data_IF_793647611182
#
_entry.id   IF_793647611182
#
_cell.length_a   1.000
_cell.length_b   1.000
_cell.length_c   1.000
_cell.angle_alpha   90.00
_cell.angle_beta   90.00
_cell.angle_gamma   90.00
#
_symmetry.space_group_name_H-M   'P 1'
#
loop_
_entity.id
_entity.type
_entity.pdbx_description
1 polymer ?
#
# COMPACT_ATOMS: atom_id res chain seq x y z
N UNK A 1 -4.06 -6.08 -19.19
CA UNK A 1 -3.40 -6.57 -18.39
C UNK A 1 -3.63 -7.77 -17.52
N UNK A 2 -4.34 -8.21 -17.02
CA UNK A 2 -5.05 -9.37 -16.47
C UNK A 2 -4.83 -10.86 -17.56
N UNK A 3 -4.05 -10.10 -19.11
CA UNK A 3 -3.99 -11.85 -19.61
C UNK A 3 -2.27 -12.27 -18.75
N UNK A 4 -1.08 -11.11 -18.56
CA UNK A 4 0.26 -11.72 -18.59
C UNK A 4 -0.04 -12.18 -17.27
N UNK A 5 -0.28 -11.51 -15.97
CA UNK A 5 -0.15 -11.69 -14.63
C UNK A 5 -0.41 -13.19 -14.59
N UNK A 6 -1.55 -14.06 -14.75
CA UNK A 6 -1.64 -15.19 -14.35
C UNK A 6 -1.51 -16.06 -15.72
N UNK A 7 -0.75 -15.30 -16.96
CA UNK A 7 0.16 -16.76 -17.92
C UNK A 7 1.11 -17.10 -17.41
N UNK A 8 0.96 -18.46 -16.87
CA UNK A 8 1.85 -19.43 -16.71
C UNK A 8 3.25 -19.73 -17.36
N UNK A 9 2.51 -19.84 -19.04
CA UNK A 9 3.67 -19.48 -20.18
C UNK A 9 5.04 -18.81 -20.03
N UNK A 10 4.38 -17.38 -19.23
CA UNK A 10 5.64 -16.43 -19.02
C UNK A 10 6.51 -16.33 -18.24
N UNK A 11 7.48 -15.94 -18.05
CA UNK A 11 8.25 -15.98 -16.72
C UNK A 11 7.25 -14.93 -15.50
N UNK A 12 7.71 -15.63 -14.75
CA UNK A 12 7.22 -14.77 -13.24
C UNK A 12 7.89 -13.93 -12.42
N UNK A 13 8.00 -12.90 -12.26
CA UNK A 13 8.93 -12.02 -11.72
C UNK A 13 9.15 -12.89 -10.57
N UNK A 14 10.74 -12.31 -9.89
CA UNK A 14 10.97 -12.98 -8.92
C UNK A 14 11.03 -11.86 -7.29
N UNK A 15 10.85 -12.40 -6.30
CA UNK A 15 10.75 -11.38 -5.24
C UNK A 15 10.89 -9.78 -4.98
N UNK A 16 12.22 -9.64 -5.91
CA UNK A 16 13.07 -8.58 -6.20
C UNK A 16 12.44 -7.78 -7.14
N UNK A 17 11.94 -8.26 -8.53
CA UNK A 17 10.80 -7.92 -9.21
C UNK A 17 9.89 -7.92 -9.09
N UNK A 18 9.01 -8.50 -8.36
CA UNK A 18 7.72 -7.77 -7.60
C UNK A 18 7.34 -6.47 -6.91
N UNK A 19 8.61 -5.49 -6.78
CA UNK A 19 8.54 -4.89 -6.21
C UNK A 19 7.97 -3.82 -7.48
N UNK A 20 8.52 -3.64 -8.65
CA UNK A 20 8.43 -2.99 -9.72
C UNK A 20 7.08 -3.45 -9.97
N UNK A 21 7.14 -4.69 -10.43
CA UNK A 21 5.44 -5.09 -10.60
C UNK A 21 4.59 -4.14 -10.22
N UNK A 22 4.78 -3.99 -8.83
CA UNK A 22 3.71 -3.29 -7.85
C UNK A 22 3.83 -1.83 -8.45
N UNK A 23 4.57 -1.61 -8.96
CA UNK A 23 4.57 0.15 -9.45
C UNK A 23 4.47 -0.03 -11.02
N UNK A 24 4.32 -1.29 -11.65
CA UNK A 24 3.14 -0.88 -13.11
C UNK A 24 1.87 -1.21 -12.66
N UNK A 25 1.66 -2.23 -11.55
CA UNK A 25 0.36 -2.17 -11.34
C UNK A 25 -0.17 -0.67 -10.80
N UNK A 26 0.33 0.39 -10.09
CA UNK A 26 0.23 1.45 -9.88
C UNK A 26 -0.20 2.82 -11.21
N UNK A 27 0.40 2.13 -11.67
CA UNK A 27 0.91 3.36 -13.00
C UNK A 27 -0.66 3.12 -14.12
N UNK A 28 -0.76 1.78 -13.96
CA UNK A 28 -1.68 1.23 -14.80
C UNK A 28 -3.09 1.09 -14.27
N UNK A 29 -3.31 2.13 -13.19
CA UNK A 29 -4.38 2.24 -12.85
C UNK A 29 -4.80 1.05 -11.90
N UNK A 30 -4.12 0.02 -11.50
CA UNK A 30 -4.79 -1.80 -11.32
C UNK A 30 -4.18 -1.53 -9.71
N UNK A 31 -3.82 -1.00 -8.83
CA UNK A 31 -3.15 -0.58 -7.44
C UNK A 31 -4.02 -1.66 -6.57
N UNK A 32 -5.24 -1.24 -6.44
CA UNK A 32 -5.99 -2.18 -5.76
C UNK A 32 -6.14 -4.42 -5.85
N UNK A 33 -5.42 -4.66 -6.82
CA UNK A 33 -4.74 -5.87 -7.16
C UNK A 33 -3.57 -5.84 -6.71
N UNK A 34 -3.14 -5.04 -5.93
CA UNK A 34 -1.62 -5.52 -5.23
C UNK A 34 -1.70 -6.45 -3.91
N UNK A 35 -3.04 -6.56 -2.96
CA UNK A 35 -3.45 -7.91 -2.04
C UNK A 35 -4.08 -8.85 -2.70
N UNK A 36 -3.66 -9.33 -3.97
CA UNK A 36 -4.08 -10.21 -4.51
C UNK A 36 -2.50 -11.40 -5.31
N UNK A 37 -1.75 -10.14 -5.21
CA UNK A 37 -0.45 -10.46 -5.55
C UNK A 37 0.73 -11.03 -4.10
N UNK A 38 0.40 -10.97 -3.13
CA UNK A 38 0.74 -11.47 -2.08
C UNK A 38 0.83 -12.71 -1.43
N UNK A 39 0.50 -13.99 -2.97
CA UNK A 39 0.38 -15.57 -2.91
C UNK A 39 1.80 -15.85 -2.32
N UNK A 40 2.87 -15.43 -2.80
CA UNK A 40 4.18 -16.19 -2.62
C UNK A 40 4.60 -15.80 -1.02
N UNK A 41 4.04 -14.03 -0.18
CA UNK A 41 4.26 -14.13 1.20
C UNK A 41 3.13 -14.63 2.09
N UNK A 42 2.11 -14.97 1.34
CA UNK A 42 1.32 -16.26 2.33
C UNK A 42 1.89 -17.48 2.25
N UNK A 43 2.67 -18.46 1.00
CA UNK A 43 3.21 -19.02 0.98
C UNK A 43 4.50 -19.35 2.13
N UNK A 44 5.30 -18.42 2.14
CA UNK A 44 6.55 -18.35 3.02
C UNK A 44 5.89 -18.56 4.64
N UNK A 45 4.51 -17.68 4.67
CA UNK A 45 4.10 -17.57 6.17
C UNK A 45 3.57 -19.34 6.22
N UNK A 46 2.90 -20.04 5.47
CA UNK A 46 2.41 -20.90 5.47
C UNK A 46 3.57 -22.06 5.54
N UNK A 47 4.82 -21.58 5.48
CA UNK A 47 5.95 -23.06 5.50
C UNK A 47 6.93 -22.82 6.62
N UNK A 48 6.33 -21.35 7.77
CA UNK A 48 6.71 -21.38 8.66
C UNK A 48 7.94 -20.02 9.04
N UNK A 49 8.01 -19.68 7.90
CA UNK A 49 9.28 -18.45 7.76
C UNK A 49 8.66 -16.95 8.34
N UNK A 50 9.78 -16.79 9.03
CA UNK A 50 9.69 -15.34 10.57
C UNK A 50 10.10 -14.35 9.35
N UNK A 51 11.05 -14.34 8.32
CA UNK A 51 11.25 -13.64 7.50
C UNK A 51 11.30 -13.56 5.78
N UNK A 52 12.09 -12.90 5.38
CA UNK A 52 11.09 -12.74 3.84
C UNK A 52 12.29 -13.62 2.64
N UNK A 53 12.26 -14.50 2.51
CA UNK A 53 13.36 -15.32 1.30
C UNK A 53 13.99 -14.48 -0.03
N UNK A 54 14.67 -14.75 0.08
CA UNK A 54 15.30 -14.24 -1.01
C UNK A 54 14.91 -14.37 -2.49
N UNK A 55 14.38 -15.72 -3.10
CA UNK A 55 13.76 -16.19 -3.88
C UNK A 55 12.40 -17.08 -4.02
N UNK A 56 11.98 -17.85 -5.09
CA UNK A 56 11.31 -19.12 -4.52
C UNK A 56 12.34 -20.09 -4.76
N UNK A 57 11.91 -21.60 -4.05
CA UNK A 57 12.74 -22.57 -3.67
C UNK A 57 12.72 -23.26 -4.83
N UNK A 58 14.53 -23.78 -4.80
CA UNK A 58 15.66 -24.22 -3.54
C UNK A 58 15.90 -22.49 -3.71
N UNK A 59 15.93 -22.27 -2.01
CA UNK A 59 16.46 -20.73 -1.64
C UNK A 59 17.71 -20.65 -1.03
N UNK A 60 18.85 -19.73 -1.58
CA UNK A 60 20.07 -19.48 -0.76
C UNK A 60 20.07 -18.80 0.81
N UNK A 61 18.84 -17.91 0.39
CA UNK A 61 18.68 -17.20 1.99
C UNK A 61 17.37 -17.28 2.61
N UNK A 62 17.07 -17.33 3.63
CA UNK A 62 15.50 -17.30 3.62
C UNK A 62 14.91 -15.54 4.34
N UNK A 63 16.25 -15.08 4.38
CA UNK A 63 16.26 -13.63 5.01
C UNK A 63 16.62 -12.61 3.74
N UNK A 64 16.02 -12.02 3.49
CA UNK A 64 16.78 -11.11 2.36
C UNK A 64 15.72 -9.57 2.62
N UNK A 65 16.27 -8.34 2.85
CA UNK A 65 15.51 -6.96 2.45
C UNK A 65 14.74 -6.93 1.31
N UNK A 66 15.67 -7.19 -0.08
CA UNK A 66 15.05 -6.44 -1.08
C UNK A 66 13.42 -8.00 -1.31
N UNK A 67 12.73 -8.57 -0.29
CA UNK A 67 11.79 -9.34 -0.57
C UNK A 67 10.55 -8.78 0.25
N UNK A 68 11.27 -7.62 1.11
CA UNK A 68 10.08 -6.94 1.96
C UNK A 68 9.12 -5.63 1.36
N UNK A 69 8.95 -5.26 0.33
CA UNK A 69 8.51 -5.05 -0.65
C UNK A 69 7.10 -4.46 -0.35
N UNK A 70 6.55 -6.10 0.11
CA UNK A 70 5.13 -5.86 0.75
C UNK A 70 4.97 -4.65 2.37
N UNK A 71 5.89 -4.16 2.91
CA UNK A 71 5.98 -3.76 3.91
C UNK A 71 5.91 -2.08 3.54
N UNK A 72 6.65 -1.63 2.20
CA UNK A 72 6.53 -0.64 1.62
C UNK A 72 5.72 -0.36 1.18
N UNK A 73 4.52 -1.29 0.49
CA UNK A 73 3.18 -0.82 -0.66
C UNK A 73 2.21 -0.89 0.69
N UNK A 74 2.34 -1.46 1.77
CA UNK A 74 1.25 -1.80 2.98
C UNK A 74 1.12 -0.31 3.51
N UNK A 75 2.30 0.74 3.56
CA UNK A 75 2.40 2.21 3.48
C UNK A 75 1.86 3.24 2.36
N UNK A 76 2.41 2.76 1.25
CA UNK A 76 2.42 3.70 0.54
C UNK A 76 1.31 3.48 -1.15
N UNK A 77 1.16 2.40 -0.81
CA UNK A 77 -0.16 2.11 -1.71
C UNK A 77 -1.39 1.96 -1.29
N UNK A 78 -1.39 0.53 -0.05
CA UNK A 78 -2.67 0.21 0.49
C UNK A 78 -3.37 1.34 1.31
N UNK A 79 -2.10 2.29 2.22
CA UNK A 79 -2.83 3.45 3.41
C UNK A 79 -2.37 4.54 2.35
N UNK A 80 -2.08 4.50 0.82
CA UNK A 80 -1.54 5.75 0.00
C UNK A 80 -0.99 6.54 0.51
N UNK A 81 -0.16 7.12 1.18
CA UNK A 81 0.76 7.89 2.07
C UNK A 81 1.99 8.27 1.21
N UNK A 82 2.43 9.39 0.22
CA UNK A 82 3.18 9.13 -0.27
C UNK A 82 3.70 10.84 0.10
N UNK A 83 5.32 10.93 -0.36
CA UNK A 83 5.78 12.31 -0.60
C UNK A 83 4.97 12.75 -1.82
N UNK A 84 4.63 14.26 -1.31
CA UNK A 84 3.82 15.02 -2.87
C UNK A 84 4.71 16.55 -3.06
N UNK A 85 5.89 16.68 -2.21
CA UNK A 85 6.82 17.53 -2.76
C UNK A 85 8.64 17.12 -2.20
N UNK A 86 9.26 17.41 -2.29
CA UNK A 86 10.69 17.17 -1.60
C UNK A 86 10.65 17.37 -0.29
N UNK A 87 11.71 16.60 -0.06
CA UNK A 87 11.68 16.03 1.45
C UNK A 87 10.24 15.79 1.99
N UNK A 88 9.31 15.57 1.41
CA UNK A 88 8.04 15.24 2.05
C UNK A 88 7.81 16.27 2.80
N UNK A 89 7.76 17.20 2.32
CA UNK A 89 7.39 18.30 2.80
C UNK A 89 6.00 19.09 2.70
N UNK A 90 5.17 18.13 1.92
CA UNK A 90 3.74 18.26 1.64
C UNK A 90 3.71 16.73 1.55
N UNK A 91 2.40 15.70 2.01
CA UNK A 91 1.88 14.59 1.85
C UNK A 91 0.59 14.63 0.59
N UNK A 92 0.89 13.30 0.04
CA UNK A 92 -0.81 13.05 -0.61
C UNK A 92 -0.98 11.68 0.15
N UNK A 93 -2.08 11.47 0.49
CA UNK A 93 -3.30 10.02 1.27
C UNK A 93 -3.97 9.91 -0.11
N UNK A 94 -3.71 8.50 -1.26
CA UNK A 94 -4.12 7.89 -2.16
C UNK A 94 -4.58 6.54 -1.54
N UNK A 95 -5.37 6.18 -0.52
CA UNK A 95 -5.64 4.96 -0.46
C UNK A 95 -6.03 3.62 -1.53
N UNK A 96 -5.20 2.78 -1.52
CA UNK A 96 -6.25 2.16 -2.63
C UNK A 96 -6.37 0.38 -1.91
N UNK A 97 -7.28 0.04 -0.96
CA UNK A 97 -7.63 -0.67 -0.28
C UNK A 97 -7.89 -1.95 -0.91
N UNK A 98 -8.35 -1.77 -1.92
CA UNK A 98 -8.65 -2.87 -2.40
C UNK A 98 -10.05 -3.80 -2.15
N UNK A 99 -10.25 -5.05 -1.35
CA UNK A 99 -10.80 -5.79 -1.25
C UNK A 99 -10.96 -5.97 0.67
N UNK A 100 -9.86 -5.08 1.23
CA UNK A 100 -9.75 -4.93 2.13
C UNK A 100 -10.64 -4.49 2.98
N UNK A 101 -11.74 -4.66 4.31
CA UNK A 101 -12.73 -4.04 5.15
C UNK A 101 -12.54 -3.13 5.70
N UNK A 102 -11.23 -3.52 6.58
CA UNK A 102 -10.63 -2.09 7.63
C UNK A 102 -9.33 -1.90 7.15
N UNK A 103 -8.70 -1.10 7.93
CA UNK A 103 -7.31 -0.35 7.63
C UNK A 103 -6.88 0.09 8.32
N UNK A 104 -6.04 0.37 9.85
CA UNK A 104 -6.12 1.30 11.04
C UNK A 104 -4.49 1.36 10.90
N UNK A 105 -3.68 2.25 11.19
CA UNK A 105 -2.35 2.66 11.61
C UNK A 105 -2.04 4.19 11.56
N UNK A 106 -0.41 3.78 11.73
CA UNK A 106 0.31 5.41 11.93
C UNK A 106 1.35 5.28 10.76
N UNK A 107 1.51 5.92 10.34
CA UNK A 107 2.78 6.49 9.46
C UNK A 107 3.80 7.57 10.36
N UNK A 108 5.05 7.06 10.57
CA UNK A 108 5.71 8.15 11.38
C UNK A 108 6.48 9.10 9.95
N UNK A 109 5.77 10.16 10.64
CA UNK A 109 7.01 11.52 9.63
C UNK A 109 7.53 12.81 10.46
N UNK A 110 8.31 13.20 10.16
CA UNK A 110 9.37 13.87 10.54
C UNK A 110 8.41 14.77 11.51
N UNK A 111 7.39 15.54 11.26
CA UNK A 111 6.79 16.79 11.46
C UNK A 111 5.96 16.15 12.74
N UNK A 112 6.06 14.65 12.66
CA UNK A 112 4.72 13.72 13.73
C UNK A 112 4.43 12.89 13.18
N UNK A 113 3.32 12.02 13.96
CA UNK A 113 2.93 10.49 12.92
C UNK A 113 1.81 11.43 12.30
N UNK A 114 1.37 10.64 11.14
CA UNK A 114 -0.22 10.81 10.30
C UNK A 114 -0.66 9.43 11.00
N UNK A 115 -1.71 9.60 11.90
CA UNK A 115 -2.41 8.46 12.16
C UNK A 115 -3.87 8.41 10.75
N UNK A 116 -4.33 7.04 10.72
CA UNK A 116 -5.32 6.78 9.92
C UNK A 116 -6.23 5.57 10.02
N UNK A 117 -7.33 5.75 9.77
CA UNK A 117 -8.18 4.36 10.34
C UNK A 117 -9.43 4.90 8.53
N UNK A 118 -9.47 3.34 7.92
CA UNK A 118 -10.02 3.04 6.60
C UNK A 118 -11.37 1.97 6.95
N UNK A 119 -12.61 2.29 6.97
CA UNK A 119 -13.11 1.14 6.62
C UNK A 119 -14.27 1.04 5.44
N UNK A 120 -14.87 0.39 5.35
CA UNK A 120 -16.11 -0.18 4.39
C UNK A 120 -17.23 -0.40 5.23
N UNK A 121 -18.35 0.19 5.27
CA UNK A 121 -19.54 -0.02 5.73
C UNK A 121 -20.36 -1.69 5.10
N UNK A 122 -21.38 -2.07 5.40
CA UNK A 122 -22.10 -3.14 4.86
C UNK A 122 -22.46 -3.22 3.36
N UNK A 123 -22.86 -1.74 2.78
CA UNK A 123 -22.81 -1.81 1.26
C UNK A 123 -21.79 -1.33 0.75
N UNK A 124 -20.06 -1.41 1.29
CA UNK A 124 -18.94 -1.22 0.20
C UNK A 124 -18.58 0.19 0.33
N UNK A 125 -19.43 1.30 1.07
CA UNK A 125 -18.60 2.32 0.99
C UNK A 125 -17.82 2.63 2.15
N UNK A 126 -16.55 3.83 1.37
CA UNK A 126 -15.55 4.01 1.69
C UNK A 126 -15.84 4.78 3.00
N UNK A 127 -15.05 4.43 4.28
CA UNK A 127 -14.75 5.58 4.90
C UNK A 127 -13.46 5.90 5.42
N UNK A 128 -13.17 6.91 5.88
CA UNK A 128 -11.62 7.70 6.01
C UNK A 128 -11.65 8.42 7.30
N UNK A 129 -10.84 8.24 8.40
CA UNK A 129 -10.06 9.30 9.36
C UNK A 129 -8.86 9.56 9.12
N UNK A 130 -8.25 10.78 9.32
CA UNK A 130 -6.96 11.12 9.09
C UNK A 130 -6.55 12.06 10.10
N UNK A 131 -5.40 11.82 10.75
CA UNK A 131 -4.94 12.82 11.91
C UNK A 131 -4.16 13.48 11.16
N UNK A 132 -3.67 14.45 11.14
CA UNK A 132 -2.58 15.03 10.44
C UNK A 132 -2.08 16.18 11.43
N UNK A 133 -0.41 15.82 11.36
CA UNK A 133 0.25 16.49 12.85
C UNK A 133 0.58 17.95 12.63
N UNK A 134 0.69 18.38 13.37
CA UNK A 134 1.19 20.07 13.32
C UNK A 134 2.44 20.19 12.49
N UNK A 135 1.81 21.29 11.59
CA UNK A 135 3.38 21.66 10.53
C UNK A 135 3.21 21.28 9.11
N UNK A 136 1.94 19.94 8.97
CA UNK A 136 2.16 18.68 8.13
C UNK A 136 0.65 19.64 7.12
N UNK A 137 0.82 19.70 6.41
CA UNK A 137 -0.30 20.00 4.96
C UNK A 137 0.01 19.14 3.59
N UNK A 138 -0.79 18.86 3.49
CA UNK A 138 -1.13 17.37 1.94
C UNK A 138 -2.59 17.56 1.08
N UNK A 139 -2.80 16.58 0.62
CA UNK A 139 -4.02 16.41 -0.22
C UNK A 139 -4.30 15.05 0.27
N UNK A 140 -5.79 14.94 0.48
CA UNK A 140 -6.29 13.33 0.81
C UNK A 140 -7.31 13.29 -0.81
N UNK A 141 -7.09 11.96 -1.53
CA UNK A 141 -7.40 11.98 -2.69
C UNK A 141 -8.24 10.45 -2.64
N UNK A 142 -9.85 10.57 -3.25
CA UNK A 142 -10.64 9.46 -3.25
C UNK A 142 -11.01 9.71 -4.72
N UNK A 143 -11.11 8.58 -5.53
CA UNK A 143 -11.82 8.46 -6.96
C UNK A 143 -11.66 9.52 -7.27
N UNK A 144 -10.22 10.09 -7.28
CA UNK A 144 -9.85 11.20 -8.30
C UNK A 144 -10.15 12.99 -7.72
N UNK A 145 -10.94 12.53 -6.50
CA UNK A 145 -11.21 14.11 -5.92
C UNK A 145 -10.33 14.59 -4.80
N UNK A 146 -9.76 15.59 -5.11
CA UNK A 146 -8.76 15.74 -3.80
C UNK A 146 -9.51 16.74 -2.72
N UNK A 147 -8.99 16.74 -1.28
CA UNK A 147 -9.85 17.29 -0.12
C UNK A 147 -8.05 18.25 0.16
N UNK A 148 -7.79 19.11 0.73
CA UNK A 148 -7.07 19.56 1.08
C UNK A 148 -6.82 19.53 2.48
N UNK A 149 -5.58 19.31 3.23
CA UNK A 149 -5.29 18.64 4.34
C UNK A 149 -4.15 19.79 5.12
N UNK A 150 -5.22 20.24 6.05
CA UNK A 150 -3.76 21.05 7.26
C UNK A 150 -3.83 20.39 8.60
N UNK A 151 -3.38 20.84 9.44
CA UNK A 151 -2.74 20.22 10.82
C UNK A 151 -4.29 20.01 11.13
N UNK A 152 -4.38 18.71 11.97
CA UNK A 152 -6.14 18.49 12.41
C UNK A 152 -6.37 17.11 12.35
N UNK A 153 -7.66 16.72 12.13
CA UNK A 153 -8.64 16.16 12.50
C UNK A 153 -9.93 15.46 11.12
N UNK A 154 -9.71 15.07 10.22
CA UNK A 154 -10.70 15.01 9.02
C UNK A 154 -11.45 13.20 8.81
N UNK A 155 -13.00 13.73 8.69
CA UNK A 155 -13.49 12.59 8.76
C UNK A 155 -14.24 12.59 7.23
N UNK A 156 -13.99 11.93 6.61
CA UNK A 156 -14.40 11.98 5.33
C UNK A 156 -15.42 10.22 4.79
N UNK A 157 -16.37 10.08 4.49
CA UNK A 157 -17.49 9.21 3.78
C UNK A 157 -17.96 9.34 2.10
N UNK A 158 -17.89 8.14 1.88
CA UNK A 158 -18.10 7.63 0.24
C UNK A 158 -19.68 8.16 0.28
N UNK A 159 -20.38 8.81 -0.41
CA UNK A 159 -21.52 9.26 -0.84
C UNK A 159 -22.91 8.44 -1.44
#
# INVERSE_FOLDING_TARGET
>A
MKNISADTSLAQCSYYFKFYFTEALRYAGLADQFTATLGPWNDMLARGLTTFAEEADPVRSDCHAWSASPVYYFLSLICGITPQSPGFETVRIEPHPGELKWIKGSFPHRAGNIEFSYSRDTKGKFSAKIVMPEKLTGVFVWNGTEYNLVPGIYSFTEK
#
